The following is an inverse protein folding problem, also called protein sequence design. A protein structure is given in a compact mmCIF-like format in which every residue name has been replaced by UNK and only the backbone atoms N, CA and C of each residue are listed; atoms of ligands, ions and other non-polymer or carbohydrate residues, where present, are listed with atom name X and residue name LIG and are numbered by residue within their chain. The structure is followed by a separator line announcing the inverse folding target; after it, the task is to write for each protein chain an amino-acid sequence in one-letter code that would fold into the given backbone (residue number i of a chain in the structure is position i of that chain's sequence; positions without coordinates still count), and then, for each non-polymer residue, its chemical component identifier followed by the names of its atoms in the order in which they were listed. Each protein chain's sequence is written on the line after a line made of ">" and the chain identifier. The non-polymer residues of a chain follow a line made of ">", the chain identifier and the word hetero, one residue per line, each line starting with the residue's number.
data_IF_907739249886
#
_entry.id   IF_907739249886
#
_cell.length_a   1.000
_cell.length_b   1.000
_cell.length_c   1.000
_cell.angle_alpha   90.00
_cell.angle_beta   90.00
_cell.angle_gamma   90.00
#
_symmetry.space_group_name_H-M   'P 1'
#
loop_
_entity.id
_entity.type
_entity.pdbx_description
1 polymer ?
#
# COMPACT_ATOMS: atom_id res chain seq x y z
N UNK A 1 -5.19 10.83 -41.58
CA UNK A 1 -4.76 9.14 -41.99
C UNK A 1 -3.45 9.90 -40.65
N UNK A 2 -3.52 9.02 -39.69
CA UNK A 2 -2.11 8.87 -39.01
C UNK A 2 -1.06 8.10 -40.36
N UNK A 3 -0.06 8.57 -40.20
CA UNK A 3 0.78 7.94 -41.60
C UNK A 3 0.51 6.64 -40.92
N UNK A 4 0.90 5.93 -41.77
CA UNK A 4 1.52 4.21 -41.65
C UNK A 4 2.48 4.59 -41.12
N UNK A 5 3.82 5.00 -41.34
CA UNK A 5 5.18 5.30 -40.71
C UNK A 5 4.69 5.64 -38.91
N UNK A 6 3.64 6.55 -38.67
CA UNK A 6 3.99 6.28 -37.19
C UNK A 6 3.40 5.39 -36.21
N UNK A 7 2.16 4.39 -36.96
CA UNK A 7 1.78 2.54 -36.56
C UNK A 7 3.11 1.77 -36.68
N UNK A 8 3.74 2.26 -37.58
CA UNK A 8 5.09 1.17 -37.87
C UNK A 8 6.04 1.22 -36.59
N UNK A 9 5.89 2.57 -36.30
CA UNK A 9 7.04 3.01 -35.20
C UNK A 9 6.59 2.91 -33.79
N UNK A 10 5.44 2.67 -33.26
CA UNK A 10 4.61 2.16 -31.98
C UNK A 10 4.93 0.53 -31.82
N UNK A 11 4.28 0.23 -32.83
CA UNK A 11 4.61 -1.85 -33.00
C UNK A 11 5.96 -1.85 -33.14
N UNK A 12 7.34 -1.38 -33.85
CA UNK A 12 8.19 -1.49 -33.42
C UNK A 12 9.32 -0.83 -32.57
N UNK A 13 9.19 -0.28 -31.76
CA UNK A 13 9.03 0.20 -30.42
C UNK A 13 8.79 -1.03 -29.15
N UNK A 14 7.61 -1.27 -29.25
CA UNK A 14 6.70 -2.65 -28.29
C UNK A 14 7.53 -3.52 -28.83
N UNK A 15 7.67 -3.84 -29.45
CA UNK A 15 8.37 -5.52 -30.61
C UNK A 15 9.94 -5.33 -29.68
N UNK A 16 10.50 -4.23 -29.90
CA UNK A 16 11.64 -4.04 -29.20
C UNK A 16 11.58 -4.19 -27.47
N UNK A 17 10.71 -3.76 -26.74
CA UNK A 17 10.79 -3.60 -25.44
C UNK A 17 10.33 -4.99 -25.12
N UNK A 18 9.23 -5.59 -25.74
CA UNK A 18 9.40 -7.50 -25.02
C UNK A 18 10.42 -8.19 -25.57
N UNK A 19 11.08 -7.93 -26.88
CA UNK A 19 12.27 -8.70 -26.80
C UNK A 19 12.94 -8.35 -25.58
N UNK A 20 13.64 -7.21 -25.79
CA UNK A 20 14.33 -7.12 -24.29
C UNK A 20 13.87 -7.27 -22.86
N UNK A 21 12.67 -6.88 -22.82
CA UNK A 21 12.28 -7.78 -21.37
C UNK A 21 12.20 -9.54 -21.44
N UNK A 22 12.24 -9.90 -22.52
CA UNK A 22 12.17 -11.27 -22.19
C UNK A 22 14.20 -11.98 -22.31
N UNK A 23 15.24 -10.81 -22.82
CA UNK A 23 16.04 -11.58 -22.12
C UNK A 23 16.87 -10.53 -21.60
N UNK A 24 16.25 -9.41 -20.31
CA UNK A 24 16.56 -9.21 -18.97
C UNK A 24 15.77 -10.23 -18.06
N UNK A 25 15.11 -11.33 -18.27
CA UNK A 25 14.69 -12.45 -17.14
C UNK A 25 15.99 -13.21 -17.25
N UNK A 26 16.34 -13.69 -18.14
CA UNK A 26 18.01 -14.31 -17.31
C UNK A 26 18.99 -13.62 -17.32
N UNK A 27 19.18 -12.17 -17.04
CA UNK A 27 20.05 -11.37 -16.84
C UNK A 27 20.46 -11.05 -15.06
N UNK A 28 21.64 -10.82 -14.93
CA UNK A 28 21.52 -10.79 -13.39
C UNK A 28 21.12 -9.76 -12.46
N UNK A 29 21.02 -9.97 -11.30
CA UNK A 29 20.14 -9.34 -10.23
C UNK A 29 20.23 -7.71 -10.75
N UNK A 30 21.14 -6.74 -11.13
CA UNK A 30 21.39 -5.46 -11.65
C UNK A 30 20.58 -5.01 -12.83
N UNK A 31 20.93 -5.75 -13.46
CA UNK A 31 19.48 -5.82 -15.26
C UNK A 31 18.33 -5.93 -14.67
N UNK A 32 17.86 -7.16 -13.96
CA UNK A 32 16.86 -7.17 -13.77
C UNK A 32 16.08 -6.48 -13.06
N UNK A 33 16.53 -5.36 -12.15
CA UNK A 33 15.95 -4.25 -11.85
C UNK A 33 15.29 -3.14 -12.91
N UNK A 34 16.60 -3.23 -14.06
CA UNK A 34 16.02 -2.50 -15.11
C UNK A 34 14.84 -3.26 -15.49
N UNK A 35 14.65 -4.37 -16.10
CA UNK A 35 13.64 -5.40 -16.48
C UNK A 35 12.18 -4.77 -15.88
N UNK A 36 11.82 -4.20 -14.45
CA UNK A 36 10.73 -3.75 -14.40
C UNK A 36 10.51 -2.62 -14.88
N UNK A 37 11.59 -1.46 -14.93
CA UNK A 37 11.38 -0.38 -15.96
C UNK A 37 10.48 -0.94 -17.58
N UNK A 38 11.32 -1.43 -17.84
CA UNK A 38 11.10 -1.74 -19.46
C UNK A 38 9.75 -2.49 -19.43
N UNK A 39 9.24 -3.51 -18.40
CA UNK A 39 7.92 -4.22 -18.25
C UNK A 39 6.84 -3.04 -18.07
N UNK A 40 7.62 -1.79 -17.53
CA UNK A 40 6.32 -0.87 -17.09
C UNK A 40 6.22 -0.34 -18.54
N UNK A 41 6.99 0.13 -19.45
CA UNK A 41 7.09 0.48 -20.43
C UNK A 41 6.34 0.13 -21.67
N UNK A 42 6.63 -0.95 -21.53
CA UNK A 42 5.93 -1.89 -22.52
C UNK A 42 4.70 -1.80 -22.18
N UNK A 43 3.67 -2.03 -21.00
CA UNK A 43 2.57 -1.60 -20.11
C UNK A 43 1.63 -0.38 -21.08
N UNK A 44 2.62 0.79 -20.97
CA UNK A 44 2.41 1.67 -21.20
C UNK A 44 1.85 2.12 -23.16
N UNK A 45 3.41 1.46 -23.64
CA UNK A 45 3.12 1.09 -25.09
C UNK A 45 1.75 0.22 -25.54
N UNK A 46 1.89 -0.86 -25.09
CA UNK A 46 0.43 -1.44 -25.08
C UNK A 46 -0.92 -0.54 -25.07
N UNK A 47 -0.75 -0.07 -23.89
CA UNK A 47 -1.90 1.17 -23.80
C UNK A 47 -2.45 1.84 -24.82
N UNK A 48 -0.72 2.81 -25.84
CA UNK A 48 -0.86 3.18 -26.77
C UNK A 48 -1.58 2.73 -27.81
N UNK A 49 -1.04 1.62 -28.38
CA UNK A 49 -1.61 0.65 -29.00
C UNK A 49 -3.01 0.30 -29.27
N UNK A 50 -3.45 -0.06 -28.65
CA UNK A 50 -5.03 -0.53 -27.72
C UNK A 50 -6.30 0.99 -27.85
N UNK A 51 -5.65 2.24 -26.90
CA UNK A 51 -6.26 3.34 -26.52
C UNK A 51 -6.41 4.20 -28.45
N UNK A 52 -4.79 4.12 -28.68
CA UNK A 52 -5.24 5.52 -29.50
C UNK A 52 -4.63 4.86 -31.19
N UNK A 53 -4.45 3.77 -31.35
CA UNK A 53 -4.51 3.21 -32.54
C UNK A 53 -5.73 2.31 -33.49
N UNK A 54 -6.29 1.59 -32.16
CA UNK A 54 -7.30 0.90 -32.51
C UNK A 54 -8.64 1.81 -32.55
N UNK A 55 -8.60 2.90 -31.89
CA UNK A 55 -9.59 3.80 -31.47
C UNK A 55 -10.19 4.60 -32.74
N UNK A 56 -10.96 4.49 -33.68
CA UNK A 56 -11.00 5.13 -34.60
C UNK A 56 -11.71 6.65 -34.24
N UNK A 57 -11.76 6.83 -33.07
CA UNK A 57 -12.00 8.55 -32.34
C UNK A 57 -10.58 9.10 -31.70
N UNK A 58 -9.78 8.50 -31.97
CA UNK A 58 -8.63 9.01 -31.51
C UNK A 58 -7.92 10.19 -32.03
N UNK A 59 -7.46 11.09 -31.49
CA UNK A 59 -6.39 11.92 -31.94
C UNK A 59 -5.19 11.57 -33.12
N UNK A 60 -4.77 10.25 -33.14
CA UNK A 60 -4.25 9.57 -34.29
C UNK A 60 -4.95 9.88 -35.80
N UNK A 61 -6.29 9.95 -35.57
CA UNK A 61 -6.80 9.99 -36.82
C UNK A 61 -7.72 11.22 -37.19
N UNK A 62 -7.71 12.11 -36.27
CA UNK A 62 -7.99 13.28 -36.03
C UNK A 62 -7.06 14.65 -37.24
N UNK A 63 -7.41 14.86 -38.27
CA UNK A 63 -6.97 15.90 -39.10
C UNK A 63 -6.62 17.81 -38.31
N UNK A 64 -7.34 17.98 -37.42
CA UNK A 64 -6.95 18.83 -36.78
C UNK A 64 -6.01 19.07 -36.43
N UNK A 65 -5.64 20.85 -35.94
CA UNK A 65 -4.41 21.27 -35.38
C UNK A 65 -4.01 21.28 -34.33
N UNK A 66 -4.72 20.53 -33.16
CA UNK A 66 -4.30 20.24 -31.92
C UNK A 66 -4.01 18.70 -31.93
N UNK A 67 -4.69 17.79 -32.85
CA UNK A 67 -4.08 16.60 -32.85
C UNK A 67 -3.02 16.43 -33.85
N UNK A 68 -2.75 17.18 -34.33
CA UNK A 68 -1.09 17.17 -35.24
C UNK A 68 -0.23 17.41 -34.09
N UNK A 69 -0.30 18.61 -33.28
CA UNK A 69 0.58 19.03 -32.10
C UNK A 69 0.76 17.84 -31.22
N UNK A 70 -0.59 16.85 -30.74
CA UNK A 70 -0.15 16.19 -29.87
C UNK A 70 0.42 14.63 -30.67
N UNK A 71 0.19 14.24 -31.82
CA UNK A 71 0.73 13.14 -32.50
C UNK A 71 2.30 13.75 -32.79
N UNK A 72 2.96 14.64 -33.19
CA UNK A 72 4.02 15.43 -32.60
C UNK A 72 4.61 15.24 -31.17
N UNK A 73 4.49 15.59 -30.42
CA UNK A 73 4.58 14.99 -28.82
C UNK A 73 4.53 13.79 -28.26
N UNK A 74 3.56 13.36 -29.34
CA UNK A 74 3.59 11.30 -28.89
C UNK A 74 4.81 10.83 -29.25
N UNK A 75 5.16 11.22 -30.61
CA UNK A 75 6.21 10.82 -31.88
C UNK A 75 7.68 11.26 -30.87
N UNK A 76 7.94 12.32 -30.28
CA UNK A 76 8.90 12.74 -29.25
C UNK A 76 9.17 11.85 -28.12
N UNK A 77 7.65 11.21 -27.58
CA UNK A 77 8.04 10.22 -26.51
C UNK A 77 8.62 9.41 -26.55
N UNK A 78 7.94 8.75 -28.15
CA UNK A 78 7.92 7.55 -28.23
C UNK A 78 9.39 7.26 -28.97
N UNK A 79 10.41 8.93 -29.74
CA UNK A 79 11.55 8.54 -30.22
C UNK A 79 12.44 8.03 -28.49
N UNK A 80 12.16 9.18 -27.51
CA UNK A 80 13.09 9.10 -26.60
C UNK A 80 12.67 7.70 -25.56
N UNK A 81 11.53 7.12 -25.93
CA UNK A 81 11.71 5.23 -25.41
C UNK A 81 12.73 4.77 -25.99
N UNK A 82 12.48 4.91 -27.73
CA UNK A 82 13.28 4.09 -28.74
C UNK A 82 14.41 3.84 -28.36
N UNK A 83 15.26 5.76 -28.35
CA UNK A 83 16.57 5.61 -27.68
C UNK A 83 16.88 4.91 -26.17
N UNK A 84 16.21 5.13 -25.09
CA UNK A 84 16.49 4.47 -24.31
C UNK A 84 16.67 2.69 -24.44
N UNK A 85 15.47 2.48 -25.31
CA UNK A 85 15.64 0.77 -25.65
C UNK A 85 16.70 0.62 -26.07
N UNK A 86 17.17 1.36 -27.33
CA UNK A 86 18.27 1.27 -27.89
C UNK A 86 19.79 0.94 -27.21
N UNK A 87 19.61 1.98 -26.29
CA UNK A 87 20.86 1.72 -25.24
C UNK A 87 20.82 0.58 -24.31
N UNK A 88 20.23 0.28 -23.74
CA UNK A 88 19.89 -1.41 -23.23
C UNK A 88 19.95 -1.85 -24.10
N UNK A 89 19.34 -2.52 -25.11
CA UNK A 89 20.23 -3.14 -25.94
C UNK A 89 20.94 -3.25 -26.25
N UNK A 90 22.10 -2.25 -26.67
CA UNK A 90 23.28 -2.01 -26.76
C UNK A 90 24.13 -2.60 -25.07
N UNK A 91 23.61 -2.35 -24.00
CA UNK A 91 24.34 -2.63 -23.12
C UNK A 91 23.67 -4.11 -22.76
N UNK A 92 23.08 -4.64 -23.01
CA UNK A 92 23.11 -6.35 -23.15
C UNK A 92 23.33 -6.83 -24.21
N UNK A 93 23.53 -6.26 -25.07
CA UNK A 93 24.49 -7.22 -26.38
C UNK A 93 25.91 -6.90 -26.27
N UNK A 94 26.37 -6.09 -24.92
CA UNK A 94 28.01 -5.80 -24.79
C UNK A 94 28.13 -6.85 -23.62
N UNK A 95 26.82 -7.33 -22.84
CA UNK A 95 27.21 -8.01 -21.84
C UNK A 95 26.72 -9.31 -22.19
N UNK A 96 25.92 -10.07 -23.72
CA UNK A 96 25.88 -10.92 -23.89
C UNK A 96 26.85 -12.15 -24.26
N UNK A 97 28.23 -11.34 -24.26
CA UNK A 97 29.23 -12.22 -24.35
C UNK A 97 29.55 -13.18 -23.04
N UNK A 98 28.60 -12.92 -22.24
CA UNK A 98 28.29 -14.18 -20.99
C UNK A 98 27.84 -15.24 -21.59
N UNK A 99 27.35 -15.47 -22.67
CA UNK A 99 26.57 -16.79 -22.61
C UNK A 99 27.31 -17.69 -23.30
N UNK A 100 28.61 -17.10 -23.85
CA UNK A 100 30.09 -18.15 -24.08
C UNK A 100 30.31 -18.57 -22.71
N UNK A 101 30.67 -20.07 -22.98
CA UNK A 101 30.85 -20.80 -21.32
C UNK A 101 31.80 -20.29 -20.18
N UNK A 102 32.60 -19.58 -20.60
CA UNK A 102 33.85 -18.82 -20.09
C UNK A 102 33.91 -17.67 -20.15
N UNK A 103 33.29 -17.03 -19.17
CA UNK A 103 33.08 -15.44 -18.35
C UNK A 103 34.88 -15.45 -18.16
N UNK A 104 35.12 -14.58 -18.73
CA UNK A 104 36.76 -14.10 -18.43
C UNK A 104 36.99 -13.39 -16.89
N UNK A 105 37.66 -13.82 -15.85
CA UNK A 105 38.10 -12.90 -15.01
C UNK A 105 38.03 -11.30 -15.04
N UNK A 106 38.68 -10.57 -16.38
CA UNK A 106 38.51 -9.80 -16.72
C UNK A 106 37.08 -8.94 -17.01
N UNK A 107 36.25 -9.96 -17.23
CA UNK A 107 35.12 -9.19 -17.47
C UNK A 107 34.07 -8.84 -16.42
N UNK A 108 34.71 -10.13 -14.86
CA UNK A 108 34.52 -9.76 -13.86
C UNK A 108 34.59 -8.71 -12.98
N UNK A 109 36.27 -8.41 -13.53
CA UNK A 109 36.58 -7.05 -12.93
C UNK A 109 35.87 -5.53 -13.30
N UNK A 110 35.74 -5.47 -14.77
CA UNK A 110 34.96 -4.43 -15.62
C UNK A 110 33.55 -4.23 -14.45
N UNK A 111 32.97 -4.97 -14.33
CA UNK A 111 31.79 -4.97 -13.64
C UNK A 111 31.80 -4.56 -12.59
N UNK A 112 33.07 -4.28 -11.69
CA UNK A 112 33.29 -3.92 -10.69
C UNK A 112 32.53 -2.45 -10.11
N UNK A 113 32.46 -1.44 -10.58
CA UNK A 113 32.06 -0.04 -11.08
C UNK A 113 31.60 0.75 -12.03
N UNK A 114 32.36 0.63 -13.21
CA UNK A 114 32.06 1.29 -14.71
C UNK A 114 30.73 0.86 -14.82
N UNK A 115 31.07 -0.44 -15.40
CA UNK A 115 29.65 -1.25 -16.26
C UNK A 115 28.65 -1.37 -15.27
N UNK A 116 28.56 -1.07 -13.56
CA UNK A 116 27.23 -0.67 -12.59
C UNK A 116 26.96 0.98 -12.76
N UNK A 117 27.88 1.58 -13.00
CA UNK A 117 27.22 3.38 -13.56
C UNK A 117 26.89 3.01 -14.94
N UNK A 118 27.19 2.57 -15.89
CA UNK A 118 26.81 2.46 -17.18
C UNK A 118 25.15 1.66 -16.80
N UNK A 119 24.80 0.70 -16.01
CA UNK A 119 23.71 0.39 -15.97
C UNK A 119 22.61 1.23 -14.89
N UNK A 120 23.24 1.80 -14.47
CA UNK A 120 22.36 2.62 -13.47
C UNK A 120 22.26 4.07 -14.74
N UNK A 121 22.82 4.43 -15.36
CA UNK A 121 22.74 5.70 -16.34
C UNK A 121 21.14 5.40 -17.35
N UNK A 122 21.65 3.86 -18.12
CA UNK A 122 20.45 3.66 -18.70
C UNK A 122 19.30 3.20 -18.00
N UNK A 123 18.94 2.73 -16.70
CA UNK A 123 18.12 2.52 -15.76
C UNK A 123 17.23 4.18 -15.80
N UNK A 124 17.95 4.84 -15.41
CA UNK A 124 17.99 6.38 -15.53
C UNK A 124 17.11 7.08 -16.50
N UNK A 125 17.59 7.02 -18.07
CA UNK A 125 17.17 6.96 -18.97
C UNK A 125 15.56 6.33 -19.04
N UNK A 126 15.59 4.80 -19.11
CA UNK A 126 14.38 3.98 -19.31
C UNK A 126 13.32 4.46 -18.27
N UNK A 127 13.67 4.92 -17.19
CA UNK A 127 12.91 5.70 -15.80
C UNK A 127 11.80 7.01 -16.44
N UNK A 128 13.06 7.44 -17.08
CA UNK A 128 12.80 9.24 -17.46
C UNK A 128 11.66 8.75 -18.43
N UNK A 129 12.20 8.20 -19.53
CA UNK A 129 11.51 8.41 -20.46
C UNK A 129 10.11 7.40 -20.82
N UNK A 130 10.25 6.19 -19.19
CA UNK A 130 8.66 6.12 -19.18
C UNK A 130 7.49 7.22 -18.76
N UNK A 131 8.50 7.59 -18.09
CA UNK A 131 7.34 8.72 -17.53
C UNK A 131 6.89 9.68 -17.50
N UNK A 132 8.11 10.60 -18.44
CA UNK A 132 7.58 11.19 -19.68
C UNK A 132 6.22 10.76 -21.07
N UNK A 133 6.45 9.41 -20.92
CA UNK A 133 5.23 9.11 -21.91
C UNK A 133 4.19 8.93 -21.03
N UNK A 134 4.29 8.38 -19.40
CA UNK A 134 3.25 8.58 -18.45
C UNK A 134 2.51 9.58 -18.24
N UNK A 135 3.27 10.76 -18.08
CA UNK A 135 2.54 12.22 -17.92
C UNK A 135 1.87 12.55 -18.99
N UNK A 136 2.74 11.93 -20.67
CA UNK A 136 1.97 12.35 -21.99
C UNK A 136 0.16 11.69 -21.88
N UNK A 137 0.10 10.40 -21.37
CA UNK A 137 -0.64 9.88 -21.33
C UNK A 137 -1.87 10.06 -20.56
N UNK A 138 -1.28 10.24 -19.18
CA UNK A 138 -2.27 11.30 -17.99
C UNK A 138 -2.63 12.49 -18.31
N UNK A 139 -1.74 13.78 -19.21
CA UNK A 139 -2.82 14.70 -19.55
C UNK A 139 -3.68 14.22 -21.31
N UNK A 140 -3.37 13.46 -22.06
CA UNK A 140 -4.58 12.94 -22.46
C UNK A 140 -5.55 12.71 -22.11
N UNK A 141 -5.69 11.34 -21.06
CA UNK A 141 -6.61 11.20 -20.18
C UNK A 141 -7.66 12.03 -19.47
N UNK A 142 -6.71 13.52 -18.88
CA UNK A 142 -7.32 14.59 -17.99
C UNK A 142 -8.32 15.56 -19.10
N UNK A 143 -8.18 15.23 -20.30
CA UNK A 143 -8.42 16.22 -21.47
C UNK A 143 -9.74 15.44 -22.01
N UNK A 144 -10.01 13.90 -22.55
CA UNK A 144 -10.96 13.24 -22.33
C UNK A 144 -11.73 12.83 -21.11
N UNK A 145 -11.84 13.36 -20.36
CA UNK A 145 -12.70 13.60 -18.71
C UNK A 145 -13.02 14.93 -18.73
N UNK A 146 -12.67 15.92 -19.55
CA UNK A 146 -12.96 17.08 -19.68
C UNK A 146 -13.84 17.43 -20.64
N UNK A 147 -13.40 16.29 -22.10
CA UNK A 147 -14.69 16.32 -22.90
C UNK A 147 -16.13 15.59 -22.75
N UNK A 148 -15.44 14.53 -22.00
CA UNK A 148 -16.79 13.87 -21.50
C UNK A 148 -17.88 14.42 -20.38
N UNK A 149 -16.91 15.05 -19.71
CA UNK A 149 -17.46 16.31 -18.82
C UNK A 149 -18.72 17.45 -19.38
N UNK A 150 -18.21 18.06 -20.41
CA UNK A 150 -18.61 19.09 -21.19
C UNK A 150 -19.55 18.13 -22.09
N UNK A 151 -19.57 17.11 -22.76
CA UNK A 151 -20.44 16.75 -23.60
C UNK A 151 -21.53 16.15 -22.34
N UNK A 152 -21.55 15.75 -20.68
CA UNK A 152 -22.01 15.68 -20.15
C UNK A 152 -23.18 16.72 -19.62
N UNK A 153 -22.45 17.82 -19.46
CA UNK A 153 -23.25 19.59 -19.58
C UNK A 153 -23.73 19.39 -20.45
N UNK A 154 -23.56 19.32 -21.83
CA UNK A 154 -24.69 19.54 -22.97
C UNK A 154 -25.55 18.67 -22.81
N UNK A 155 -25.30 18.01 -22.81
CA UNK A 155 -26.88 16.79 -22.41
C UNK A 155 -27.60 17.41 -21.65
N UNK A 156 -26.82 17.38 -20.16
CA UNK A 156 -28.04 18.43 -19.04
C UNK A 156 -28.69 19.51 -19.27
N UNK A 157 -28.07 20.58 -20.13
CA UNK A 157 -28.45 21.23 -20.60
C UNK A 157 -29.71 21.23 -21.90
N UNK A 158 -29.44 20.14 -22.68
CA UNK A 158 -30.79 19.70 -23.87
C UNK A 158 -31.66 19.66 -22.86
N UNK A 159 -31.31 18.12 -21.60
CA UNK A 159 -32.19 17.96 -20.77
C UNK A 159 -33.28 19.16 -19.83
N UNK A 160 -32.40 20.00 -19.34
CA UNK A 160 -33.21 20.69 -18.39
C UNK A 160 -33.85 21.63 -19.74
N UNK A 161 -33.49 21.82 -20.96
CA UNK A 161 -34.25 22.64 -21.93
C UNK A 161 -35.58 21.87 -22.14
N UNK A 162 -35.56 20.50 -22.65
CA UNK A 162 -36.93 19.14 -22.45
C UNK A 162 -37.89 19.20 -21.64
N UNK A 163 -37.04 19.47 -20.44
CA UNK A 163 -37.91 19.72 -18.83
C UNK A 163 -38.51 20.90 -18.95
N UNK A 164 -38.31 22.32 -19.45
CA UNK A 164 -38.59 23.68 -20.04
C UNK A 164 -40.04 23.28 -20.76
N UNK A 165 -39.95 22.48 -21.26
CA UNK A 165 -40.85 22.33 -22.63
C UNK A 165 -42.04 21.16 -22.02
N UNK A 166 -41.79 20.62 -20.65
CA UNK A 166 -42.89 19.70 -20.32
C UNK A 166 -43.29 20.16 -19.16
N UNK A 167 -43.07 21.66 -18.58
CA UNK A 167 -43.48 22.37 -17.52
C UNK A 167 -45.14 22.50 -17.77
N UNK A 168 -45.80 21.95 -17.08
CA UNK A 168 -47.43 22.27 -17.85
C UNK A 168 -47.26 24.21 -17.54
N UNK A 169 -47.66 24.49 -18.90
CA UNK A 169 -48.50 25.73 -18.97
C UNK A 169 -49.84 25.21 -18.74
N UNK A 170 -50.11 25.30 -17.19
CA UNK A 170 -51.38 24.95 -16.53
C UNK A 170 -51.89 26.12 -15.77
N UNK A 171 -51.43 27.61 -16.64
CA UNK A 171 -52.12 28.70 -16.14
C UNK A 171 -52.97 28.67 -17.19
N UNK A 172 -54.09 28.03 -17.41
CA UNK A 172 -55.36 28.44 -18.58
C UNK A 172 -55.95 29.35 -16.86
N UNK A 173 -56.26 30.05 -17.41
CA UNK A 173 -57.53 31.65 -16.90
C UNK A 173 -58.53 30.34 -16.55
N UNK A 174 -59.47 30.13 -15.73
CA UNK A 174 -60.46 29.57 -15.55
C UNK A 174 -61.76 30.96 -15.68
N UNK A 175 -61.57 31.58 -17.45
CA UNK A 175 -62.50 32.02 -17.92
C UNK A 175 -64.00 31.49 -18.03
N UNK A 176 -64.95 31.48 -17.60
CA UNK A 176 -66.49 30.75 -18.25
C UNK A 176 -67.04 31.73 -19.44
N UNK A 177 -67.26 30.05 -20.44
CA UNK A 177 -69.05 30.67 -20.49
C UNK A 177 -69.03 29.20 -21.52
N UNK A 178 -70.68 29.04 -21.08
CA UNK A 178 -71.23 27.83 -21.92
C UNK A 178 -72.04 28.54 -23.17
N UNK A 179 -72.09 27.81 -24.08
CA UNK A 179 -72.81 28.25 -25.45
C UNK A 179 -72.46 26.86 -26.61
N UNK A 180 -73.41 26.34 -26.99
CA UNK A 180 -73.83 25.08 -27.69
C UNK A 180 -73.07 25.29 -28.93
N UNK A 181 -73.24 24.30 -29.97
CA UNK A 181 -72.82 24.79 -31.12
C UNK A 181 -72.22 23.27 -31.74
N UNK A 182 -73.66 22.24 -32.67
CA UNK A 182 -73.43 20.88 -33.03
C UNK A 182 -72.82 21.09 -34.65
N UNK A 183 -71.66 20.76 -35.01
CA UNK A 183 -70.93 20.22 -36.15
C UNK A 183 -69.28 20.46 -36.58
N UNK A 184 -68.80 18.97 -36.41
CA UNK A 184 -67.91 18.52 -37.70
C UNK A 184 -67.14 17.47 -37.13
N UNK A 185 -67.42 16.70 -37.02
CA UNK A 185 -66.66 14.94 -37.04
C UNK A 185 -65.25 15.64 -37.79
N UNK A 186 -64.37 16.88 -37.52
CA UNK A 186 -62.70 16.32 -38.32
C UNK A 186 -62.38 15.81 -37.04
N UNK A 187 -61.57 14.14 -37.72
CA UNK A 187 -61.10 13.35 -36.66
C UNK A 187 -59.82 14.03 -36.41
N UNK A 188 -59.77 14.23 -35.19
CA UNK A 188 -58.33 15.15 -34.36
C UNK A 188 -57.55 13.95 -34.59
N UNK A 189 -56.81 14.05 -35.41
CA UNK A 189 -54.89 13.35 -35.02
C UNK A 189 -54.89 12.96 -34.30
N UNK A 190 -54.87 12.03 -33.36
CA UNK A 190 -54.11 12.16 -32.09
C UNK A 190 -53.17 12.67 -32.07
N UNK A 191 -52.56 13.65 -31.66
CA UNK A 191 -51.13 13.79 -31.74
C UNK A 191 -50.69 13.24 -30.73
N UNK A 192 -49.14 12.19 -31.58
CA UNK A 192 -48.67 10.87 -30.57
C UNK A 192 -48.28 11.14 -29.60
N UNK A 193 -48.40 11.11 -28.44
CA UNK A 193 -48.67 11.73 -26.88
C UNK A 193 -46.91 11.77 -26.72
N UNK A 194 -46.54 12.51 -26.84
CA UNK A 194 -44.77 12.37 -26.48
C UNK A 194 -44.26 12.03 -25.09
N UNK A 195 -45.55 11.68 -24.00
CA UNK A 195 -45.53 10.94 -23.32
C UNK A 195 -44.77 9.28 -23.07
N UNK A 196 -44.72 8.84 -24.33
CA UNK A 196 -44.05 7.58 -24.38
C UNK A 196 -42.65 7.53 -24.69
N UNK A 197 -42.68 9.07 -25.43
CA UNK A 197 -40.86 9.40 -25.22
C UNK A 197 -40.12 9.96 -24.06
N UNK A 198 -41.22 10.39 -23.63
CA UNK A 198 -40.97 10.96 -22.16
C UNK A 198 -40.16 9.56 -21.04
N UNK A 199 -41.02 8.91 -21.12
CA UNK A 199 -41.44 7.59 -20.27
C UNK A 199 -39.89 7.06 -20.74
N UNK A 200 -39.69 6.68 -22.13
CA UNK A 200 -38.67 5.73 -22.95
C UNK A 200 -36.94 6.52 -21.99
N UNK A 201 -37.02 7.94 -22.33
CA UNK A 201 -36.29 9.04 -21.67
C UNK A 201 -35.86 9.16 -20.52
N UNK A 202 -36.72 9.21 -19.46
CA UNK A 202 -36.68 8.63 -17.94
C UNK A 202 -36.12 7.80 -17.71
N UNK A 203 -36.46 6.84 -18.59
CA UNK A 203 -36.30 4.98 -18.04
C UNK A 203 -35.10 4.83 -18.13
N UNK A 204 -34.19 5.44 -19.63
CA UNK A 204 -32.93 5.58 -20.04
C UNK A 204 -31.82 6.59 -19.07
N UNK A 205 -32.53 7.27 -18.65
CA UNK A 205 -31.76 8.38 -17.34
C UNK A 205 -31.60 7.61 -16.56
N UNK A 206 -33.05 6.86 -15.50
CA UNK A 206 -32.54 6.19 -14.22
C UNK A 206 -31.79 5.44 -14.73
N UNK A 207 -31.75 4.69 -16.03
CA UNK A 207 -30.34 3.04 -15.87
C UNK A 207 -29.24 4.14 -15.72
N UNK A 208 -29.17 4.87 -16.34
CA UNK A 208 -27.79 5.68 -16.50
C UNK A 208 -27.41 6.07 -14.87
N UNK A 209 -28.19 6.79 -14.48
CA UNK A 209 -28.30 7.19 -12.59
C UNK A 209 -27.79 6.32 -12.22
N UNK A 210 -28.44 4.35 -12.07
CA UNK A 210 -28.03 3.49 -11.40
C UNK A 210 -26.75 3.13 -11.76
N UNK A 211 -26.10 3.38 -13.30
CA UNK A 211 -24.93 2.01 -13.57
C UNK A 211 -23.72 3.65 -12.79
N UNK A 212 -24.02 5.14 -12.87
CA UNK A 212 -23.24 6.03 -12.77
C UNK A 212 -23.23 5.66 -10.73
N UNK A 213 -24.27 5.55 -10.27
CA UNK A 213 -24.47 5.13 -8.72
C UNK A 213 -23.41 3.88 -8.54
N UNK A 214 -23.15 2.79 -9.16
CA UNK A 214 -23.23 1.77 -8.85
C UNK A 214 -21.33 1.29 -9.04
N UNK A 215 -21.20 2.13 -10.78
CA UNK A 215 -19.70 2.74 -10.51
C UNK A 215 -18.96 3.54 -9.67
N UNK A 216 -19.61 4.98 -8.97
CA UNK A 216 -19.07 5.53 -7.62
C UNK A 216 -19.12 4.67 -6.73
N UNK A 217 -19.75 4.01 -6.37
CA UNK A 217 -19.62 2.85 -5.20
C UNK A 217 -18.72 1.86 -5.51
N UNK A 218 -18.39 1.24 -6.69
CA UNK A 218 -17.23 0.71 -6.94
C UNK A 218 -15.73 1.02 -6.82
N UNK A 219 -15.85 2.47 -7.36
CA UNK A 219 -14.35 3.41 -7.45
C UNK A 219 -14.54 4.09 -5.42
N UNK A 220 -15.78 4.45 -5.14
CA UNK A 220 -15.46 4.38 -2.85
C UNK A 220 -15.26 3.11 -2.71
N UNK A 221 -15.56 1.88 -2.84
CA UNK A 221 -14.91 0.64 -2.42
C UNK A 221 -13.60 0.16 -2.80
N UNK A 222 -13.49 0.44 -4.28
CA UNK A 222 -11.89 -0.07 -4.80
C UNK A 222 -10.39 0.79 -3.86
N UNK A 223 -11.16 2.00 -3.52
CA UNK A 223 -10.58 2.97 -2.43
C UNK A 223 -10.32 2.12 -0.47
N UNK A 224 -11.18 1.65 -0.83
CA UNK A 224 -11.24 0.88 0.88
C UNK A 224 -10.76 -0.33 0.95
N UNK A 225 -10.72 -0.95 0.22
CA UNK A 225 -9.97 -2.70 0.40
C UNK A 225 -8.74 -2.89 -0.21
N UNK A 226 -8.01 -1.75 -1.00
CA UNK A 226 -6.92 -1.61 -0.78
C UNK A 226 -6.15 -0.75 0.00
N UNK A 227 -6.80 -0.79 1.63
CA UNK A 227 -5.80 -0.90 2.39
C UNK A 227 -4.69 -1.85 2.70
N UNK A 228 -3.88 -1.77 1.54
CA UNK A 228 -2.50 -2.41 1.47
C UNK A 228 -2.07 -1.31 2.57
N UNK A 229 -1.16 -2.06 3.32
CA UNK A 229 -0.35 -0.74 4.66
C UNK A 229 0.96 -0.18 3.42
N UNK A 230 0.41 1.09 3.50
CA UNK A 230 1.11 2.34 2.68
C UNK A 230 2.23 2.24 3.92
N UNK A 231 3.41 2.41 3.74
CA UNK A 231 4.96 2.78 5.14
C UNK A 231 4.35 4.13 5.41
N UNK A 232 4.38 4.88 6.53
CA UNK A 232 4.08 5.66 7.19
C UNK A 232 4.93 6.56 6.26
N UNK A 233 4.24 7.69 5.90
CA UNK A 233 5.08 8.86 5.29
C UNK A 233 5.33 9.67 6.90
N UNK A 234 5.98 10.66 6.75
CA UNK A 234 7.27 11.40 7.85
C UNK A 234 6.07 11.17 9.38
N UNK A 235 6.04 10.89 9.67
CA UNK A 235 5.43 10.91 11.10
C UNK A 235 5.85 12.00 11.75
N UNK A 236 5.28 13.13 11.98
CA UNK A 236 4.90 14.52 13.07
C UNK A 236 6.11 14.37 13.74
N UNK A 237 7.54 15.14 13.88
CA UNK A 237 8.25 14.83 14.06
C UNK A 237 8.38 14.56 16.08
N UNK A 238 8.50 13.67 16.58
CA UNK A 238 8.40 13.27 17.80
C UNK A 238 9.59 13.83 18.98
N UNK A 239 8.80 14.26 19.97
CA UNK A 239 10.26 15.18 20.46
C UNK A 239 11.66 14.10 20.72
N UNK A 240 12.67 14.55 19.99
CA UNK A 240 13.92 14.36 20.35
C UNK A 240 14.29 13.65 21.95
N UNK A 241 13.63 12.80 22.67
CA UNK A 241 13.94 12.21 23.75
C UNK A 241 15.16 11.07 23.55
N UNK A 242 16.59 12.12 24.13
CA UNK A 242 18.00 11.86 23.88
C UNK A 242 18.47 10.33 22.91
N UNK A 243 19.09 10.80 22.07
CA UNK A 243 19.82 9.70 21.37
C UNK A 243 21.33 10.10 22.03
N UNK A 244 21.75 8.91 22.65
CA UNK A 244 23.05 8.82 22.97
C UNK A 244 23.88 9.87 21.91
N UNK A 245 24.12 11.24 21.96
CA UNK A 245 25.69 11.42 21.30
C UNK A 245 26.50 10.81 21.68
N UNK A 246 27.37 10.73 20.18
CA UNK A 246 28.13 9.82 20.23
C UNK A 246 29.46 10.39 20.16
N UNK A 247 29.68 10.57 21.79
CA UNK A 247 30.62 11.18 22.42
C UNK A 247 30.89 9.29 23.31
N UNK A 248 31.98 8.93 23.28
CA UNK A 248 32.31 8.31 24.40
C UNK A 248 32.21 8.35 25.53
N UNK A 249 32.16 7.53 26.16
CA UNK A 249 32.16 7.65 27.78
C UNK A 249 33.44 8.00 28.66
N UNK A 250 32.87 9.42 28.73
CA UNK A 250 34.16 9.81 30.20
C UNK A 250 33.79 10.09 31.40
N UNK A 251 34.73 8.98 31.86
CA UNK A 251 34.28 9.05 33.46
C UNK A 251 34.39 10.44 34.18
N UNK A 252 34.93 11.10 34.11
CA UNK A 252 35.27 12.51 34.26
C UNK A 252 34.18 13.24 34.34
N UNK A 253 33.20 13.31 32.83
CA UNK A 253 31.71 13.87 32.74
C UNK A 253 30.90 13.03 33.55
N UNK A 254 30.96 11.75 33.81
CA UNK A 254 29.88 11.03 34.42
C UNK A 254 29.86 11.59 35.83
N UNK A 255 31.24 11.38 36.56
CA UNK A 255 31.30 11.92 37.67
C UNK A 255 30.46 13.31 37.97
N UNK A 256 30.84 14.63 36.80
CA UNK A 256 30.77 15.58 36.67
C UNK A 256 28.72 15.63 36.73
N UNK A 257 28.11 15.19 35.85
CA UNK A 257 26.78 14.61 36.05
C UNK A 257 26.01 14.11 37.09
N UNK A 258 26.64 13.23 37.67
CA UNK A 258 26.47 12.54 39.09
C UNK A 258 26.29 13.47 40.53
N UNK A 259 27.58 14.02 40.33
CA UNK A 259 27.07 15.68 41.28
C UNK A 259 25.99 16.20 41.06
N UNK A 260 25.61 16.48 39.83
CA UNK A 260 24.63 17.66 39.56
C UNK A 260 23.81 17.44 39.69
N UNK A 261 23.93 16.04 39.67
CA UNK A 261 21.89 15.23 39.43
C UNK A 261 21.79 15.31 41.39
N UNK A 262 23.14 14.96 42.07
CA UNK A 262 23.14 14.94 43.64
C UNK A 262 22.41 16.31 44.39
N UNK A 263 23.24 17.52 44.06
CA UNK A 263 22.70 18.89 44.18
C UNK A 263 21.22 19.09 43.80
N UNK A 264 20.83 19.03 42.27
CA UNK A 264 19.19 19.12 42.16
C UNK A 264 18.11 18.37 42.94
N UNK A 265 18.88 17.18 43.68
CA UNK A 265 17.74 16.69 44.39
C UNK A 265 18.06 17.22 46.19
N UNK A 266 19.12 17.60 46.41
CA UNK A 266 19.35 18.10 47.66
C UNK A 266 18.24 19.69 47.65
N UNK A 267 18.63 20.11 46.55
CA UNK A 267 17.44 21.40 46.56
C UNK A 267 16.33 20.88 47.37
N UNK A 268 16.31 21.79 48.64
CA UNK A 268 14.45 22.06 48.70
C UNK A 268 13.40 22.33 48.35
N UNK A 269 12.64 21.91 47.77
CA UNK A 269 11.51 22.48 46.39
C UNK A 269 10.92 23.48 47.22
N UNK A 270 11.18 24.92 47.08
CA UNK A 270 10.03 25.71 47.77
C UNK A 270 8.78 25.38 46.71
N UNK A 271 8.08 25.32 47.56
CA UNK A 271 6.62 25.03 47.78
C UNK A 271 6.03 26.42 46.00
N UNK A 272 5.03 26.15 45.18
CA UNK A 272 4.66 27.10 44.29
C UNK A 272 3.46 27.56 45.11
N UNK A 273 3.60 29.13 45.11
CA UNK A 273 2.17 29.99 45.87
C UNK A 273 1.20 29.67 44.73
N UNK A 274 0.31 29.62 44.76
CA UNK A 274 -1.65 30.18 44.01
C UNK A 274 -1.60 30.25 43.00
N UNK A 275 -1.41 29.16 42.00
CA UNK A 275 -2.21 29.16 40.32
C UNK A 275 -3.53 29.19 40.57
N UNK A 276 -4.17 30.06 40.40
CA UNK A 276 -5.36 30.05 40.47
C UNK A 276 -6.30 29.33 38.75
N UNK A 277 -7.93 28.83 39.20
CA UNK A 277 -7.69 27.27 38.78
C UNK A 277 -8.41 28.03 37.32
N UNK A 278 -7.78 27.08 36.32
CA UNK A 278 -8.27 27.64 34.71
C UNK A 278 -9.79 27.08 34.71
N UNK A 279 -10.52 27.51 34.06
CA UNK A 279 -12.20 27.24 33.65
C UNK A 279 -12.00 26.12 32.85
N UNK A 280 -12.54 24.69 32.83
CA UNK A 280 -12.71 23.84 32.16
C UNK A 280 -13.38 24.03 31.05
N UNK A 281 -13.31 23.80 29.57
CA UNK A 281 -13.94 23.65 28.43
C UNK A 281 -15.13 22.96 28.80
N UNK A 282 -16.66 23.09 28.38
CA UNK A 282 -17.90 22.27 27.94
C UNK A 282 -17.43 20.93 27.39
N UNK A 283 -18.06 20.32 28.24
CA UNK A 283 -18.46 18.71 27.48
C UNK A 283 -19.57 18.59 26.52
N UNK A 284 -19.47 17.81 25.31
CA UNK A 284 -20.15 17.71 24.36
C UNK A 284 -21.81 17.21 24.54
N UNK A 285 -22.48 17.42 25.58
CA UNK A 285 -23.86 16.19 26.01
C UNK A 285 -24.58 17.30 26.10
N UNK A 286 -25.44 17.75 25.01
CA UNK A 286 -27.01 18.33 24.99
C UNK A 286 -27.30 18.96 23.73
N UNK A 287 -28.82 18.40 23.17
CA UNK A 287 -29.53 18.33 23.81
C UNK A 287 -30.54 17.12 23.17
N UNK A 288 -31.10 16.49 23.75
CA UNK A 288 -32.23 15.75 23.74
C UNK A 288 -33.38 15.82 24.11
N UNK A 289 -34.32 16.83 23.74
CA UNK A 289 -35.89 17.96 24.56
C UNK A 289 -36.40 16.62 24.30
N UNK A 290 -37.38 16.29 25.25
CA UNK A 290 -38.61 15.25 24.89
C UNK A 290 -39.80 16.29 23.93
N UNK A 291 -40.08 15.63 22.35
CA UNK A 291 -41.46 16.42 21.81
C UNK A 291 -42.62 15.68 22.42
N UNK A 292 -42.91 16.07 22.95
CA UNK A 292 -45.03 15.68 23.39
C UNK A 292 -46.01 15.17 22.75
N UNK A 293 -45.70 15.46 21.60
CA UNK A 293 -46.69 14.70 20.44
C UNK A 293 -46.48 13.63 19.33
N UNK A 294 -45.60 12.98 19.79
CA UNK A 294 -45.15 11.82 18.41
C UNK A 294 -45.50 10.41 19.32
N UNK A 295 -47.18 10.00 19.85
CA UNK A 295 -47.29 8.69 20.37
C UNK A 295 -47.67 7.48 18.75
N UNK A 296 -46.47 7.46 18.32
CA UNK A 296 -46.33 6.21 17.60
C UNK A 296 -44.98 5.75 17.17
N UNK A 297 -43.94 5.77 17.79
CA UNK A 297 -42.55 5.00 17.63
C UNK A 297 -41.98 4.03 18.45
N UNK A 298 -41.71 3.08 18.41
CA UNK A 298 -41.38 1.88 19.05
C UNK A 298 -39.95 2.58 20.24
N UNK A 299 -39.24 2.08 20.93
CA UNK A 299 -38.27 2.22 22.20
C UNK A 299 -36.72 2.00 21.71
N UNK A 300 -36.17 3.16 20.94
CA UNK A 300 -34.69 2.85 20.86
C UNK A 300 -34.23 2.53 22.23
N UNK A 301 -33.25 1.24 22.09
CA UNK A 301 -32.01 0.90 23.26
C UNK A 301 -31.62 2.29 23.62
N UNK A 302 -31.82 1.91 25.53
CA UNK A 302 -30.71 2.96 26.25
C UNK A 302 -29.69 2.82 26.35
N UNK A 303 -28.90 4.00 26.84
CA UNK A 303 -27.64 4.03 26.87
C UNK A 303 -26.74 2.92 27.66
N UNK A 304 -26.01 1.53 27.31
CA UNK A 304 -25.45 1.35 27.96
C UNK A 304 -24.24 1.49 29.19
N UNK A 305 -24.73 1.11 30.45
CA UNK A 305 -23.90 1.91 31.41
C UNK A 305 -22.55 1.15 31.23
N UNK A 306 -21.44 1.78 31.05
CA UNK A 306 -20.50 0.30 31.08
C UNK A 306 -19.79 0.45 32.36
N UNK A 307 -20.16 -0.73 33.39
CA UNK A 307 -19.72 -0.99 34.55
C UNK A 307 -18.22 -1.74 34.46
N UNK A 308 -17.16 -0.40 34.35
CA UNK A 308 -15.85 -1.06 34.44
C UNK A 308 -15.30 -1.35 36.02
N UNK A 309 -15.61 -0.69 36.91
CA UNK A 309 -14.78 -1.09 38.12
C UNK A 309 -15.35 -2.06 38.67
N UNK A 310 -16.35 -3.21 38.53
CA UNK A 310 -16.47 -4.47 38.83
C UNK A 310 -15.65 -5.56 38.26
N UNK A 311 -15.26 -5.38 36.85
CA UNK A 311 -14.05 -6.53 36.02
C UNK A 311 -12.70 -6.18 36.52
N UNK A 312 -12.36 -4.82 37.01
CA UNK A 312 -11.25 -4.72 38.20
C UNK A 312 -11.16 -5.28 39.35
N UNK A 313 -12.37 -5.38 40.14
CA UNK A 313 -11.98 -6.01 41.14
C UNK A 313 -12.08 -7.25 41.01
N UNK A 314 -13.11 -8.13 40.27
CA UNK A 314 -13.42 -9.65 39.99
C UNK A 314 -11.77 -10.19 39.69
N UNK A 315 -10.83 -9.38 38.72
CA UNK A 315 -9.45 -9.72 38.03
C UNK A 315 -8.50 -9.38 39.62
N UNK A 316 -8.90 -8.62 40.27
CA UNK A 316 -7.85 -8.62 41.70
C UNK A 316 -7.88 -9.89 42.50
N UNK A 317 -9.23 -10.30 42.86
CA UNK A 317 -9.60 -11.27 43.24
C UNK A 317 -9.21 -12.73 42.98
N UNK A 318 -9.18 -12.94 41.92
CA UNK A 318 -8.75 -14.21 41.06
C UNK A 318 -7.05 -13.72 40.90
N UNK A 319 -6.37 -13.18 40.71
CA UNK A 319 -4.81 -12.91 41.28
C UNK A 319 -4.42 -13.13 42.56
N UNK A 320 -5.36 -13.10 43.74
CA UNK A 320 -5.32 -13.69 45.10
C UNK A 320 -5.14 -14.87 45.19
N UNK A 321 -6.19 -15.54 44.42
CA UNK A 321 -5.97 -17.07 44.63
C UNK A 321 -5.49 -17.62 44.09
N UNK A 322 -4.70 -17.55 42.70
CA UNK A 322 -3.74 -17.98 42.11
C UNK A 322 -2.31 -18.20 42.82
N UNK A 323 -1.88 -17.90 44.80
CA UNK A 323 -0.79 -17.83 44.74
C UNK A 323 -0.59 -18.88 46.18
N UNK A 324 -1.67 -19.87 46.32
CA UNK A 324 -1.82 -20.92 47.58
C UNK A 324 -1.56 -22.11 46.63
N UNK A 325 -0.29 -22.78 46.67
CA UNK A 325 0.33 -24.03 47.11
C UNK A 325 -0.14 -24.54 46.02
N UNK A 326 0.16 -24.36 44.75
CA UNK A 326 0.84 -25.82 44.01
C UNK A 326 2.21 -25.97 43.83
N UNK A 327 2.38 -27.15 44.08
CA UNK A 327 4.03 -28.10 44.17
C UNK A 327 4.66 -27.37 43.05
N UNK A 328 6.28 -26.80 43.32
CA UNK A 328 7.34 -26.12 42.74
C UNK A 328 7.37 -27.15 41.88
N UNK A 329 6.63 -26.94 40.23
CA UNK A 329 7.17 -27.45 39.05
C UNK A 329 9.02 -26.87 39.02
N UNK A 330 9.79 -28.01 38.34
CA UNK A 330 10.78 -27.10 37.93
C UNK A 330 10.61 -25.78 37.63
N UNK A 331 11.73 -24.45 37.71
CA UNK A 331 11.36 -23.25 37.14
C UNK A 331 11.59 -23.10 35.84
N UNK A 332 10.61 -23.72 34.33
CA UNK A 332 10.51 -23.40 33.76
C UNK A 332 11.31 -21.72 33.11
N UNK A 333 12.70 -21.83 32.79
CA UNK A 333 13.17 -20.52 32.31
C UNK A 333 12.92 -20.57 31.06
N UNK A 334 12.34 -19.63 30.40
CA UNK A 334 11.87 -19.43 29.12
C UNK A 334 13.46 -18.04 28.19
N UNK A 335 13.78 -18.54 27.39
CA UNK A 335 14.37 -17.19 26.47
C UNK A 335 14.35 -17.55 24.84
N UNK A 336 14.14 -16.51 24.27
CA UNK A 336 14.02 -16.02 22.79
C UNK A 336 15.04 -15.51 22.18
N UNK A 337 14.88 -15.61 21.15
CA UNK A 337 16.76 -15.53 20.16
C UNK A 337 16.47 -15.18 18.85
N UNK A 338 16.43 -14.19 18.63
CA UNK A 338 16.66 -14.13 16.78
C UNK A 338 17.86 -14.67 16.33
N UNK A 339 17.93 -15.43 15.80
CA UNK A 339 18.58 -16.17 14.90
C UNK A 339 18.60 -15.25 13.12
N UNK A 340 19.70 -14.67 12.75
CA UNK A 340 19.80 -14.17 11.23
C UNK A 340 20.76 -14.93 10.88
N UNK A 341 20.81 -15.77 9.73
CA UNK A 341 21.49 -16.98 8.80
C UNK A 341 21.26 -15.72 7.49
N UNK A 342 22.36 -15.35 7.02
CA UNK A 342 23.03 -14.86 5.73
C UNK A 342 23.41 -16.01 4.72
N UNK A 343 22.48 -16.06 3.68
CA UNK A 343 22.55 -17.04 2.89
C UNK A 343 23.39 -16.14 1.50
N UNK A 344 25.29 -16.57 1.83
CA UNK A 344 25.52 -16.42 0.44
C UNK A 344 25.88 -17.13 -0.73
N UNK A 345 25.85 -16.76 -2.07
CA UNK A 345 25.44 -17.85 -2.73
C UNK A 345 27.09 -19.04 -3.04
N UNK A 346 28.25 -18.48 -2.47
CA UNK A 346 29.56 -19.08 -2.36
C UNK A 346 29.57 -19.91 -0.97
N UNK A 347 29.18 -18.72 -0.13
CA UNK A 347 29.60 -19.54 1.67
C UNK A 347 28.25 -19.09 2.58
N UNK A 348 28.26 -20.27 3.59
CA UNK A 348 26.82 -19.87 4.40
C UNK A 348 27.92 -19.27 5.57
N UNK A 349 27.00 -17.86 5.86
CA UNK A 349 28.03 -16.95 7.12
C UNK A 349 27.27 -17.27 7.96
N UNK A 350 28.41 -17.06 9.51
CA UNK A 350 27.88 -17.69 10.61
C UNK A 350 26.72 -17.13 11.58
N UNK A 351 25.77 -18.24 12.00
CA UNK A 351 24.52 -17.44 12.56
C UNK A 351 24.83 -16.61 13.67
N UNK A 352 24.63 -15.08 13.38
CA UNK A 352 24.31 -14.08 14.22
C UNK A 352 23.02 -14.10 15.08
N UNK A 353 22.73 -14.52 16.65
CA UNK A 353 22.13 -14.32 17.47
C UNK A 353 22.00 -13.75 18.40
N UNK A 354 21.03 -12.83 18.22
CA UNK A 354 20.62 -11.94 19.18
C UNK A 354 19.51 -12.14 20.37
N UNK A 355 19.63 -11.64 21.81
CA UNK A 355 18.95 -12.23 22.31
C UNK A 355 17.57 -11.12 22.88
N UNK A 356 16.58 -11.81 22.49
CA UNK A 356 14.80 -10.48 22.52
C UNK A 356 15.02 -11.21 24.23
N UNK A 357 14.25 -9.93 24.62
CA UNK A 357 13.78 -9.64 25.75
C UNK A 357 12.35 -9.39 25.89
N UNK A 358 11.57 -10.19 26.49
CA UNK A 358 10.14 -10.23 26.90
C UNK A 358 9.87 -11.48 28.41
N UNK A 359 8.70 -10.58 28.85
CA UNK A 359 8.32 -11.53 30.09
C UNK A 359 8.08 -13.11 29.83
N UNK A 360 8.71 -14.27 30.81
CA UNK A 360 8.02 -15.57 30.78
C UNK A 360 7.03 -15.92 30.44
N UNK A 361 5.94 -15.37 30.73
CA UNK A 361 3.97 -15.64 30.46
C UNK A 361 4.29 -15.70 28.87
N UNK A 362 4.79 -14.61 28.68
CA UNK A 362 4.93 -14.44 26.95
C UNK A 362 5.67 -15.00 26.17
N UNK A 363 6.95 -15.36 26.78
CA UNK A 363 7.74 -16.01 25.91
C UNK A 363 6.89 -17.90 25.93
N UNK A 364 6.46 -17.91 26.83
CA UNK A 364 6.00 -18.94 27.13
C UNK A 364 4.56 -19.83 26.03
N UNK A 365 3.77 -18.52 25.82
CA UNK A 365 2.73 -18.66 25.07
C UNK A 365 2.94 -18.42 23.56
N UNK A 366 4.22 -17.41 23.06
CA UNK A 366 4.86 -17.35 21.77
C UNK A 366 5.71 -18.84 20.93
N UNK A 367 5.93 -19.27 22.13
CA UNK A 367 6.72 -20.95 21.85
C UNK A 367 5.49 -22.27 21.57
N UNK A 368 4.66 -21.50 22.69
CA UNK A 368 3.02 -22.76 22.17
C UNK A 368 2.61 -22.63 20.50
N UNK A 369 2.34 -21.17 20.34
CA UNK A 369 1.96 -20.85 18.96
C UNK A 369 2.91 -21.29 17.84
N UNK A 370 4.15 -21.31 18.61
CA UNK A 370 5.10 -21.64 17.35
C UNK A 370 5.12 -22.89 16.98
N UNK A 371 5.26 -24.16 17.89
CA UNK A 371 4.84 -25.43 18.16
C UNK A 371 3.47 -25.85 17.25
N UNK A 372 2.53 -25.25 17.44
CA UNK A 372 0.83 -25.38 17.01
C UNK A 372 1.04 -24.81 15.44
N UNK A 373 1.97 -23.48 14.98
CA UNK A 373 2.06 -23.57 13.95
C UNK A 373 2.98 -24.68 13.27
N UNK A 374 4.05 -25.28 13.68
CA UNK A 374 4.76 -26.39 13.25
C UNK A 374 3.54 -27.71 12.90
N UNK A 375 2.77 -27.81 13.68
CA UNK A 375 2.03 -29.21 13.16
C UNK A 375 1.05 -28.78 12.44
N UNK A 376 0.41 -27.36 12.02
CA UNK A 376 -0.43 -27.42 10.84
C UNK A 376 0.62 -26.98 9.81
N UNK A 377 1.37 -26.28 9.64
CA UNK A 377 2.28 -25.52 8.32
C UNK A 377 3.44 -26.73 8.31
N UNK A 378 2.91 -27.99 7.36
CA UNK A 378 3.75 -28.28 6.50
C UNK A 378 4.98 -27.27 5.81
N UNK A 379 4.41 -26.04 5.45
CA UNK A 379 5.38 -25.02 5.15
C UNK A 379 6.45 -24.88 5.79
N UNK A 380 7.88 -24.45 4.63
CA UNK A 380 9.22 -24.40 4.76
C UNK A 380 9.22 -23.10 6.23
N UNK A 381 8.65 -22.63 6.84
CA UNK A 381 8.74 -21.73 7.98
C UNK A 381 9.00 -21.93 9.41
N UNK A 382 8.26 -23.28 9.28
CA UNK A 382 8.32 -24.04 10.73
C UNK A 382 9.43 -24.23 10.79
N UNK A 383 10.24 -24.19 12.62
CA UNK A 383 11.45 -24.78 13.10
C UNK A 383 12.00 -25.87 13.15
N UNK A 384 12.32 -26.91 13.09
CA UNK A 384 12.35 -27.95 13.84
C UNK A 384 13.78 -27.89 14.68
N UNK A 385 13.75 -28.69 16.21
CA UNK A 385 15.30 -29.12 16.77
C UNK A 385 16.06 -29.43 15.85
N UNK A 386 16.13 -30.23 14.80
CA UNK A 386 16.85 -30.26 13.39
C UNK A 386 17.47 -30.15 13.00
N UNK A 387 17.06 -28.22 12.86
CA UNK A 387 17.47 -27.52 11.72
C UNK A 387 19.06 -26.96 12.50
N UNK A 388 19.39 -26.41 11.51
CA UNK A 388 21.03 -26.47 11.79
C UNK A 388 21.29 -25.45 12.83
N UNK A 389 20.06 -24.58 12.61
CA UNK A 389 20.20 -23.09 13.34
C UNK A 389 19.97 -23.07 14.77
N UNK A 390 19.01 -24.10 14.50
CA UNK A 390 18.32 -24.09 16.46
C UNK A 390 19.82 -24.99 16.93
N UNK A 391 20.50 -26.50 16.77
CA UNK A 391 21.28 -26.95 16.58
C UNK A 391 22.73 -25.77 17.25
N UNK A 392 23.11 -25.19 16.44
CA UNK A 392 24.35 -24.72 16.71
C UNK A 392 23.77 -23.18 17.96
N UNK A 393 22.47 -23.02 17.67
CA UNK A 393 22.12 -21.82 19.17
C UNK A 393 21.70 -22.83 20.49
N UNK A 394 22.04 -24.00 20.57
CA UNK A 394 21.61 -25.02 21.40
C UNK A 394 22.92 -25.29 21.86
N UNK A 395 23.91 -25.72 21.06
CA UNK A 395 25.16 -26.08 21.28
C UNK A 395 26.28 -25.39 21.84
N UNK A 396 25.77 -23.60 21.57
CA UNK A 396 26.53 -22.69 22.26
C UNK A 396 25.88 -22.44 23.40
N UNK A 397 24.42 -22.87 23.88
CA UNK A 397 23.72 -22.37 25.16
C UNK A 397 23.94 -23.31 25.88
N UNK A 398 23.81 -24.95 26.16
CA UNK A 398 24.73 -25.88 26.79
C UNK A 398 25.99 -25.45 27.40
N UNK A 399 27.01 -25.77 25.71
CA UNK A 399 28.39 -25.60 26.18
C UNK A 399 28.83 -24.50 27.50
N UNK A 400 27.37 -23.10 27.51
CA UNK A 400 27.50 -22.43 28.57
C UNK A 400 27.09 -23.00 29.69
N UNK A 401 26.57 -23.60 29.51
CA UNK A 401 25.47 -23.68 31.11
C UNK A 401 26.35 -24.69 31.68
N UNK A 402 26.81 -26.01 31.17
CA UNK A 402 27.39 -27.34 31.44
C UNK A 402 28.52 -27.15 32.62
N UNK A 403 29.35 -26.08 32.56
CA UNK A 403 30.11 -25.26 33.36
C UNK A 403 29.36 -24.67 34.81
N UNK A 404 28.51 -24.20 35.38
CA UNK A 404 27.24 -24.00 36.04
C UNK A 404 26.76 -24.73 36.63
N UNK A 405 25.69 -25.86 36.48
CA UNK A 405 25.38 -26.63 37.14
C UNK A 405 23.77 -26.06 37.04
N UNK A 406 23.73 -25.01 36.18
CA UNK A 406 22.24 -25.00 35.73
C UNK A 406 21.70 -25.21 34.31
N UNK A 407 20.55 -26.07 34.89
CA UNK A 407 19.99 -26.95 33.86
C UNK A 407 20.00 -26.81 32.62
N UNK A 408 19.65 -27.98 31.54
CA UNK A 408 19.83 -27.82 30.13
C UNK A 408 18.83 -26.75 29.17
N UNK A 409 19.49 -26.10 28.50
CA UNK A 409 18.57 -25.78 26.77
C UNK A 409 17.88 -26.76 26.47
N UNK A 410 16.44 -26.92 25.92
CA UNK A 410 15.66 -27.42 25.24
C UNK A 410 15.02 -26.55 23.97
N UNK A 411 14.88 -27.07 23.26
CA UNK A 411 13.97 -26.53 22.14
C UNK A 411 12.44 -26.64 22.34
N UNK A 412 11.96 -25.20 22.35
CA UNK A 412 10.45 -25.16 22.44
C UNK A 412 9.95 -25.02 21.37
N UNK A 413 10.00 -24.36 20.77
CA UNK A 413 8.97 -23.93 19.43
C UNK A 413 10.35 -22.59 18.37
N UNK A 414 10.32 -22.97 17.13
CA UNK A 414 11.12 -21.60 16.41
C UNK A 414 9.60 -21.70 15.06
N UNK A 415 10.26 -20.33 14.61
CA UNK A 415 9.43 -19.85 13.23
C UNK A 415 10.99 -19.20 12.73
N UNK A 416 10.37 -18.92 11.04
CA UNK A 416 11.07 -17.97 9.81
C UNK A 416 9.77 -16.88 10.43
N UNK A 417 10.52 -15.64 10.78
CA UNK A 417 9.63 -14.48 10.61
C UNK A 417 9.47 -13.64 9.67
N UNK A 418 11.14 -13.71 9.08
CA UNK A 418 11.28 -12.26 8.00
C UNK A 418 12.55 -12.85 6.65
N UNK A 419 12.20 -12.92 6.10
CA UNK A 419 13.04 -13.17 4.83
C UNK A 419 13.72 -11.50 4.11
N UNK A 420 15.18 -10.96 4.39
CA UNK A 420 15.06 -9.67 4.35
C UNK A 420 16.33 -10.35 2.52
N UNK A 421 15.66 -9.85 1.45
CA UNK A 421 16.75 -9.12 0.75
C UNK A 421 17.67 -8.52 1.22
N UNK A 422 18.84 -8.96 1.34
CA UNK A 422 19.91 -8.04 1.77
C UNK A 422 19.90 -6.22 0.75
N UNK A 423 20.41 -5.53 1.30
CA UNK A 423 20.85 -4.22 0.53
C UNK A 423 21.22 -4.30 -1.00
N UNK A 424 22.03 -5.05 -1.01
CA UNK A 424 22.27 -5.63 -2.34
C UNK A 424 21.77 -6.93 -3.28
N UNK A 425 21.20 -7.20 -2.57
CA UNK A 425 20.24 -8.20 -3.30
C UNK A 425 20.70 -9.55 -3.34
N UNK A 426 22.15 -9.60 -3.47
CA UNK A 426 23.18 -10.99 -3.21
C UNK A 426 23.31 -11.65 -1.90
N UNK A 427 22.68 -11.17 -0.70
CA UNK A 427 22.47 -11.85 0.27
C UNK A 427 20.94 -12.10 1.00
N UNK A 428 20.40 -13.50 0.81
CA UNK A 428 19.49 -13.28 1.61
C UNK A 428 19.07 -13.62 3.00
N UNK A 429 19.14 -12.29 3.68
CA UNK A 429 18.83 -13.00 5.37
C UNK A 429 17.62 -13.38 5.99
N UNK A 430 17.50 -14.88 6.36
CA UNK A 430 16.74 -15.19 6.93
C UNK A 430 16.65 -15.01 8.43
N UNK A 431 15.65 -14.27 8.83
CA UNK A 431 15.40 -13.68 10.49
C UNK A 431 14.82 -15.17 11.34
N UNK A 432 15.23 -16.15 11.77
CA UNK A 432 14.04 -16.64 12.11
C UNK A 432 14.70 -16.39 13.95
N UNK A 433 12.99 -16.77 14.77
CA UNK A 433 12.52 -16.57 16.06
C UNK A 433 12.86 -17.94 16.62
N UNK A 434 13.30 -17.77 17.87
CA UNK A 434 13.50 -19.45 18.66
C UNK A 434 13.67 -19.28 19.43
N UNK A 435 12.60 -19.80 20.55
CA UNK A 435 12.17 -19.57 21.95
C UNK A 435 12.73 -21.40 22.36
N UNK A 436 13.63 -21.34 23.52
CA UNK A 436 14.29 -22.00 24.17
C UNK A 436 14.01 -22.20 25.34
N UNK A 437 13.80 -23.50 26.29
CA UNK A 437 13.83 -23.30 27.61
C UNK A 437 14.30 -24.14 28.44
N UNK A 438 14.79 -24.08 29.41
CA UNK A 438 15.91 -24.53 30.62
C UNK A 438 15.22 -25.31 31.50
N UNK A 439 14.96 -26.78 31.98
CA UNK A 439 15.05 -27.22 32.87
C UNK A 439 15.97 -27.60 33.35
#
# INVERSE_FOLDING_TARGET
>A
MAGIGDIISVAQVLHRAYTLYKDCDAAPEEIRLACEHIHSMTICLEGIRSDLLTNPHSFMHQKTDIAKTRQYRLKEHLHACDKALKRMEKLMNKYQGFKTKHVKLWDKFRWSQEGKREIETCKADLVMACTMLNGFLGSLGLDVLWKVESMVEQIMKRLGRLEAFSAPNSTLPMGATAGGGAGSNKTRQRAQSNVTRAIVVSLVLARLRKTLRTYRRKRASAGKDSKKKTPAGPGRIKTITRTNSGFAPSKQRNKLLTSYAANLAATPASKPQNARPRPRTPSPDFYYLPNPTAASDPPGPGPIRRSSSMQRLLGRISAHQSNTSTPSLPSEYFACWKIAVGNLPIFKTAPKHVRYKRGQAQLKRMGQIFRDAAAVDASSRALGERDSRVRFLLRDKNRKADGKGKGRWEFFGGRVVERDPGRTGMVSVEKALVVLVRR
#
